data_IF_674010069940
#
_entry.id   IF_674010069940
#
_cell.length_a   1.000
_cell.length_b   1.000
_cell.length_c   1.000
_cell.angle_alpha   90.00
_cell.angle_beta   90.00
_cell.angle_gamma   90.00
#
_symmetry.space_group_name_H-M   'P 1'
#
loop_
_entity.id
_entity.type
_entity.pdbx_description
1 polymer ?
#
# COMPACT_ATOMS: atom_id res chain seq x y z
N UNK A 1 -23.34 5.99 -16.43
CA UNK A 1 -22.39 6.13 -15.42
C UNK A 1 -21.84 4.98 -15.28
N UNK A 2 -20.66 4.65 -15.57
CA UNK A 2 -19.73 3.96 -15.18
C UNK A 2 -19.00 3.77 -13.92
N UNK A 3 -19.35 2.71 -13.43
CA UNK A 3 -18.61 2.32 -11.84
C UNK A 3 -17.90 1.11 -11.97
N UNK A 4 -16.88 2.24 -12.43
CA UNK A 4 -15.03 1.67 -12.37
C UNK A 4 -14.41 1.64 -11.18
N UNK A 5 -14.75 0.52 -10.59
CA UNK A 5 -13.45 0.65 -9.28
C UNK A 5 -12.46 -0.30 -9.71
N UNK A 6 -11.43 1.29 -9.62
CA UNK A 6 -9.91 0.94 -10.15
C UNK A 6 -9.55 0.46 -9.00
N UNK A 7 -8.72 -0.12 -8.91
CA UNK A 7 -7.46 -1.09 -8.35
C UNK A 7 -6.66 0.07 -8.11
N UNK A 8 -6.33 0.59 -6.64
CA UNK A 8 -5.19 1.90 -5.80
C UNK A 8 -4.13 0.87 -5.93
N UNK A 9 -2.86 1.06 -6.68
CA UNK A 9 -1.20 1.00 -6.59
C UNK A 9 -1.23 1.49 -5.82
N UNK A 10 -0.08 0.95 -4.49
CA UNK A 10 1.09 2.18 -3.65
C UNK A 10 2.15 3.18 -4.83
N UNK A 11 2.52 3.98 -3.87
CA UNK A 11 3.34 4.59 -4.98
C UNK A 11 4.33 4.14 -5.17
N UNK A 12 5.31 4.11 -5.84
CA UNK A 12 6.58 3.91 -6.30
C UNK A 12 7.65 4.05 -5.20
N UNK A 13 7.85 4.92 -4.54
CA UNK A 13 8.70 4.90 -3.29
C UNK A 13 8.36 4.21 -2.50
N UNK A 14 7.38 3.61 -2.14
CA UNK A 14 6.12 2.64 -1.34
C UNK A 14 6.81 1.33 -1.71
N UNK A 15 6.46 0.87 -3.13
CA UNK A 15 6.70 -0.49 -3.70
C UNK A 15 8.65 -0.55 -3.83
N UNK A 16 9.11 0.21 -3.74
CA UNK A 16 10.89 0.29 -3.46
C UNK A 16 11.21 -0.04 -2.12
N UNK A 17 10.16 0.77 -0.75
CA UNK A 17 10.55 0.37 0.57
C UNK A 17 10.09 -1.22 0.91
N UNK A 18 8.99 -1.47 0.45
CA UNK A 18 8.48 -2.81 0.19
C UNK A 18 9.37 -3.64 -0.36
N UNK A 19 10.13 -3.57 -1.47
CA UNK A 19 11.40 -4.58 -1.99
C UNK A 19 12.68 -4.71 -0.61
N UNK A 20 12.67 -3.13 -0.13
CA UNK A 20 13.74 -3.83 0.52
C UNK A 20 13.58 -3.95 2.11
N UNK A 21 12.13 -4.15 2.63
CA UNK A 21 11.91 -4.95 3.74
C UNK A 21 11.17 -6.64 3.38
N UNK A 22 11.56 -7.43 2.05
CA UNK A 22 11.46 -8.45 1.88
C UNK A 22 10.12 -8.98 1.38
N UNK A 23 9.53 -7.93 0.95
CA UNK A 23 7.73 -8.46 0.18
C UNK A 23 8.21 -9.14 -1.13
N UNK A 24 7.71 -10.56 -1.19
CA UNK A 24 7.48 -11.62 -2.27
C UNK A 24 6.46 -11.52 -2.49
N UNK A 25 5.70 -11.01 -2.52
CA UNK A 25 4.26 -11.67 -2.48
C UNK A 25 4.19 -11.61 -4.15
N UNK A 26 3.56 -12.11 -5.00
CA UNK A 26 3.53 -11.87 -6.71
C UNK A 26 2.86 -11.03 -6.72
N UNK A 27 2.74 -10.00 -7.55
CA UNK A 27 1.82 -8.98 -8.02
C UNK A 27 1.87 -8.86 -9.58
N UNK A 28 0.80 -8.70 -9.86
CA UNK A 28 0.36 -8.14 -11.44
C UNK A 28 1.01 -6.82 -12.07
N UNK A 29 1.39 -6.39 -11.25
CA UNK A 29 1.88 -4.76 -11.96
C UNK A 29 3.12 -4.77 -11.32
N UNK A 30 4.35 -4.05 -12.42
CA UNK A 30 5.65 -4.13 -11.47
C UNK A 30 5.86 -2.02 -11.66
N UNK A 31 6.90 -1.73 -11.19
CA UNK A 31 7.88 -0.17 -11.90
C UNK A 31 8.78 -0.83 -12.23
N UNK A 32 9.07 0.18 -13.47
CA UNK A 32 10.35 0.26 -14.11
C UNK A 32 11.48 1.12 -13.61
N UNK A 33 12.28 1.40 -14.09
CA UNK A 33 13.36 2.70 -13.70
C UNK A 33 12.59 3.90 -14.18
N UNK A 34 11.93 3.85 -15.01
CA UNK A 34 11.36 5.46 -15.63
C UNK A 34 9.99 5.69 -14.94
N UNK A 35 10.04 5.09 -13.21
CA UNK A 35 8.91 5.21 -13.01
C UNK A 35 7.70 5.09 -13.34
N UNK A 36 6.97 3.93 -14.35
CA UNK A 36 6.11 3.82 -14.53
C UNK A 36 5.70 2.29 -14.36
N UNK A 37 4.34 2.37 -14.12
CA UNK A 37 3.59 1.16 -14.06
C UNK A 37 3.48 -0.07 -15.03
N UNK A 38 3.71 -1.25 -15.27
CA UNK A 38 3.63 -2.19 -16.17
C UNK A 38 3.63 -3.24 -15.74
N UNK A 39 2.69 -4.42 -16.79
CA UNK A 39 2.25 -5.47 -16.41
C UNK A 39 3.35 -6.78 -15.78
N UNK A 40 3.52 -7.10 -15.06
CA UNK A 40 3.95 -8.03 -14.18
C UNK A 40 4.05 -9.82 -14.97
N UNK A 41 4.07 -10.31 -15.77
CA UNK A 41 3.66 -11.32 -15.98
C UNK A 41 4.59 -12.38 -16.65
N UNK A 42 4.67 -13.56 -16.93
CA UNK A 42 5.48 -14.16 -17.55
C UNK A 42 4.74 -15.04 -18.55
N UNK A 43 5.45 -15.77 -19.61
CA UNK A 43 4.89 -16.11 -20.55
C UNK A 43 3.68 -17.23 -20.03
N UNK A 44 3.83 -17.90 -19.05
CA UNK A 44 2.61 -19.02 -18.41
C UNK A 44 1.85 -18.34 -17.49
N UNK A 45 1.50 -16.71 -17.62
CA UNK A 45 0.09 -16.33 -16.94
C UNK A 45 0.73 -16.26 -15.30
N UNK A 46 1.82 -16.56 -15.06
CA UNK A 46 2.61 -16.75 -13.66
C UNK A 46 2.88 -15.09 -13.21
N UNK A 47 2.50 -14.53 -12.04
CA UNK A 47 3.20 -13.22 -11.45
C UNK A 47 4.51 -13.78 -11.23
N UNK A 48 5.13 -12.05 -11.18
CA UNK A 48 6.66 -12.21 -10.53
C UNK A 48 6.88 -11.87 -9.18
N UNK A 49 7.49 -12.45 -8.46
CA UNK A 49 8.01 -11.60 -6.95
C UNK A 49 9.25 -10.72 -7.13
N UNK A 50 9.48 -10.03 -5.84
CA UNK A 50 10.62 -8.90 -6.25
C UNK A 50 11.83 -9.55 -6.82
N UNK A 51 12.33 -10.80 -5.80
CA UNK A 51 13.31 -11.70 -6.28
C UNK A 51 13.53 -11.55 -7.43
N UNK A 52 12.58 -12.29 -8.40
CA UNK A 52 12.69 -12.60 -9.60
C UNK A 52 12.53 -11.59 -10.94
N UNK A 53 12.85 -10.09 -10.54
CA UNK A 53 12.66 -9.18 -10.98
C UNK A 53 13.91 -8.47 -11.33
N UNK A 54 14.11 -7.84 -12.43
CA UNK A 54 15.61 -7.11 -12.84
C UNK A 54 15.79 -6.03 -11.15
N UNK A 55 17.10 -5.99 -11.56
CA UNK A 55 17.62 -5.00 -9.68
C UNK A 55 16.92 -3.25 -10.24
N UNK A 56 16.54 -3.05 -11.13
CA UNK A 56 16.54 -1.45 -11.61
C UNK A 56 14.67 -1.76 -11.01
N UNK A 57 13.68 -2.92 -10.81
CA UNK A 57 12.77 -3.15 -10.94
C UNK A 57 11.87 -3.42 -9.89
N UNK A 58 10.95 -3.19 -9.20
CA UNK A 58 9.95 -3.71 -8.07
C UNK A 58 8.29 -4.08 -8.22
N UNK A 59 7.93 -4.55 -7.21
CA UNK A 59 6.38 -4.99 -7.76
C UNK A 59 5.94 -4.17 -7.18
N UNK A 60 4.74 -3.76 -8.01
CA UNK A 60 4.08 -2.62 -7.30
C UNK A 60 2.25 -3.58 -7.17
N UNK A 61 2.19 -3.39 -5.91
CA UNK A 61 1.22 -4.25 -5.22
C UNK A 61 -0.02 -3.45 -5.00
N UNK A 62 -1.53 -3.62 -4.85
CA UNK A 62 -2.46 -2.59 -4.63
C UNK A 62 -2.13 -2.51 -3.30
N UNK A 63 -2.91 -1.26 -2.84
CA UNK A 63 -3.04 -0.29 -1.35
C UNK A 63 -3.45 -1.89 -0.18
N UNK A 64 -4.85 -2.68 -0.89
CA UNK A 64 -5.09 -3.39 -0.04
C UNK A 64 -4.25 -4.93 -0.21
N UNK A 65 -3.57 -5.45 -0.63
CA UNK A 65 -2.72 -6.24 -0.90
C UNK A 65 -1.43 -5.72 0.20
N UNK A 66 -0.77 -4.82 0.33
CA UNK A 66 -0.09 -3.90 0.80
C UNK A 66 -0.75 -4.07 2.32
N UNK A 67 -1.56 -3.54 2.80
CA UNK A 67 -2.37 -3.54 3.98
C UNK A 67 -2.30 -4.70 4.87
N UNK A 68 -2.74 -6.07 3.96
CA UNK A 68 -3.27 -7.40 4.36
C UNK A 68 -1.58 -8.00 4.59
N UNK A 69 -0.62 -8.15 3.70
CA UNK A 69 0.78 -8.29 4.01
C UNK A 69 1.26 -7.69 5.22
N UNK A 70 0.92 -6.67 5.71
CA UNK A 70 1.34 -5.63 6.85
C UNK A 70 0.52 -6.32 8.38
N UNK A 71 -0.31 -6.89 8.12
CA UNK A 71 -1.21 -7.45 9.13
C UNK A 71 -0.63 -8.44 9.19
N UNK A 72 -0.45 -9.36 8.30
CA UNK A 72 0.10 -10.65 8.55
C UNK A 72 1.40 -10.95 8.89
N UNK A 73 2.07 -10.04 8.63
CA UNK A 73 3.85 -10.18 8.58
C UNK A 73 4.15 -9.57 10.00
N UNK A 74 3.28 -8.40 10.34
CA UNK A 74 4.38 -7.72 11.49
C UNK A 74 2.90 -7.30 12.60
N UNK A 75 2.15 -7.53 12.38
CA UNK A 75 0.77 -7.84 13.33
C UNK A 75 0.45 -6.38 13.41
N UNK A 76 0.54 -5.18 12.30
CA UNK A 76 -0.34 -4.01 12.35
C UNK A 76 -1.37 -4.13 11.41
N UNK A 77 -2.25 -2.92 11.63
CA UNK A 77 -3.22 -3.47 11.37
C UNK A 77 -3.81 -1.32 10.70
N UNK A 78 -3.94 -1.38 9.59
CA UNK A 78 -4.44 0.03 9.07
C UNK A 78 -5.71 0.24 8.76
N UNK A 79 -6.38 0.86 9.39
CA UNK A 79 -7.77 1.14 9.24
C UNK A 79 -8.18 2.33 8.59
N UNK A 80 -9.41 2.49 7.26
CA UNK A 80 -9.44 3.45 6.89
C UNK A 80 -11.00 3.54 7.04
N UNK A 81 -11.28 4.92 7.59
CA UNK A 81 -12.68 5.19 7.68
C UNK A 81 -12.64 6.73 7.37
N UNK A 82 -14.04 7.12 6.71
CA UNK A 82 -14.61 8.11 6.16
C UNK A 82 -14.93 9.11 7.16
N UNK A 83 -14.43 10.15 7.19
CA UNK A 83 -14.74 11.70 8.11
C UNK A 83 -15.23 12.58 7.12
N UNK A 84 -15.50 13.78 7.78
CA UNK A 84 -16.05 15.03 7.38
C UNK A 84 -14.89 15.88 8.00
N UNK A 85 -14.62 16.75 7.36
CA UNK A 85 -13.83 18.47 8.13
C UNK A 85 -14.83 19.24 8.40
N UNK A 86 -14.59 19.77 9.34
CA UNK A 86 -15.91 20.38 9.91
C UNK A 86 -17.17 20.44 9.33
N UNK A 87 -17.72 22.03 8.55
CA UNK A 87 -19.08 21.55 7.89
C UNK A 87 -18.74 21.32 6.61
N UNK A 88 -17.48 20.76 5.89
CA UNK A 88 -17.61 20.52 4.39
C UNK A 88 -18.37 19.58 4.18
N UNK A 89 -18.76 19.60 2.77
CA UNK A 89 -19.30 18.70 2.30
C UNK A 89 -19.10 17.37 1.74
N UNK A 90 -17.59 17.64 1.66
CA UNK A 90 -16.51 16.71 1.27
C UNK A 90 -16.22 15.70 2.43
N UNK A 91 -16.14 14.35 1.78
CA UNK A 91 -15.87 13.24 2.61
C UNK A 91 -14.44 13.49 2.10
N UNK A 92 -13.36 13.05 3.22
CA UNK A 92 -12.07 12.83 3.49
C UNK A 92 -11.84 11.41 4.19
N UNK A 93 -10.74 10.92 3.95
CA UNK A 93 -10.14 9.65 4.42
C UNK A 93 -9.15 9.11 5.76
N UNK A 94 -9.69 8.71 6.74
CA UNK A 94 -8.64 8.81 7.57
C UNK A 94 -8.04 7.50 8.01
N UNK A 95 -6.91 7.31 7.98
CA UNK A 95 -5.87 6.02 8.18
C UNK A 95 -5.54 5.48 9.78
N UNK A 96 -6.11 5.40 9.87
CA UNK A 96 -5.53 4.67 11.79
C UNK A 96 -5.02 3.24 12.07
N UNK A 97 -3.42 4.04 12.28
CA UNK A 97 -2.96 2.92 13.12
C UNK A 97 -3.13 1.67 14.11
N UNK A 98 -3.62 0.92 14.13
CA UNK A 98 -3.24 0.04 15.31
C UNK A 98 -2.10 -1.24 15.31
N UNK A 99 -1.38 -1.64 16.95
CA UNK A 99 -0.35 -2.67 17.01
C UNK A 99 -0.87 -3.75 17.61
N UNK A 100 -1.16 -4.93 16.91
CA UNK A 100 -2.16 -5.80 17.61
C UNK A 100 -1.71 -6.46 18.48
N UNK A 101 -0.37 -6.56 18.42
CA UNK A 101 -0.16 -6.99 20.00
C UNK A 101 -0.68 -6.64 21.34
N UNK A 102 -0.51 -5.41 20.87
CA UNK A 102 -0.60 -4.52 22.08
C UNK A 102 -2.24 -4.04 22.72
N UNK A 103 -2.69 -3.70 21.13
CA UNK A 103 -4.20 -3.55 21.40
C UNK A 103 -4.24 -2.12 21.12
N UNK A 104 -3.04 -1.27 21.16
CA UNK A 104 -2.70 0.02 21.21
C UNK A 104 -2.86 0.54 20.00
N UNK A 105 -3.93 1.84 19.44
CA UNK A 105 -3.92 2.59 19.17
C UNK A 105 -2.71 3.51 18.78
N UNK A 106 -2.14 3.70 17.29
CA UNK A 106 -1.01 3.90 17.31
C UNK A 106 -1.67 6.25 17.27
N UNK A 107 -1.22 6.97 18.11
CA UNK A 107 -1.58 8.07 17.90
C UNK A 107 -1.49 9.02 16.74
N UNK A 108 -0.83 8.37 15.54
CA UNK A 108 -0.23 9.20 14.21
C UNK A 108 -1.45 8.83 13.40
N UNK A 109 -2.47 10.01 12.42
CA UNK A 109 -3.22 9.77 11.73
C UNK A 109 -2.85 10.15 10.50
N UNK A 110 -3.51 10.10 9.62
CA UNK A 110 -3.19 10.43 7.92
C UNK A 110 -4.24 10.67 7.90
N UNK A 111 -4.92 12.26 7.16
CA UNK A 111 -6.06 12.30 6.45
C UNK A 111 -6.22 12.84 5.26
N UNK A 112 -6.94 12.46 4.04
CA UNK A 112 -6.53 13.11 2.91
C UNK A 112 -7.37 12.57 1.85
N UNK A 113 -7.43 12.63 0.58
CA UNK A 113 -8.32 11.62 -0.22
C UNK A 113 -7.45 10.10 -0.20
N UNK A 114 -8.32 9.20 -0.70
CA UNK A 114 -8.37 7.75 0.13
C UNK A 114 -6.89 7.10 -0.52
N UNK A 115 -6.56 7.41 -1.19
CA UNK A 115 -5.59 6.97 -1.73
C UNK A 115 -3.78 7.70 -1.13
N UNK A 116 -3.85 9.19 -1.31
CA UNK A 116 -2.66 9.70 0.15
C UNK A 116 -2.48 9.29 1.50
N UNK A 117 -3.97 8.89 2.04
CA UNK A 117 -4.40 8.34 3.22
C UNK A 117 -3.46 7.27 3.60
N UNK A 118 -3.77 6.33 2.88
CA UNK A 118 -3.39 5.11 2.73
C UNK A 118 -2.20 4.86 2.53
N UNK A 119 -1.24 5.76 1.27
CA UNK A 119 0.16 5.53 1.14
C UNK A 119 0.63 6.39 2.27
N UNK A 120 0.35 7.68 2.79
CA UNK A 120 1.34 7.61 3.95
C UNK A 120 1.17 7.00 5.45
N UNK A 121 0.11 6.23 6.02
CA UNK A 121 0.12 5.26 6.63
C UNK A 121 0.86 4.14 6.26
N UNK A 122 0.87 3.53 5.15
CA UNK A 122 1.76 2.67 4.58
C UNK A 122 3.34 3.15 4.73
N UNK A 123 3.24 4.17 4.51
CA UNK A 123 4.99 4.70 4.01
C UNK A 123 5.31 5.07 6.09
N UNK A 124 4.72 5.63 6.66
CA UNK A 124 4.78 5.64 8.34
C UNK A 124 5.28 4.03 8.93
N UNK A 125 4.46 3.54 8.60
CA UNK A 125 4.67 2.20 9.42
C UNK A 125 5.79 1.12 8.78
N UNK A 126 5.66 1.63 7.46
CA UNK A 126 7.30 0.82 6.95
C UNK A 126 8.29 1.71 7.41
N UNK A 127 8.18 3.18 7.50
CA UNK A 127 9.69 3.84 8.29
C UNK A 127 9.46 3.60 9.99
N UNK A 128 8.92 3.50 10.50
CA UNK A 128 8.66 3.80 12.28
C UNK A 128 8.24 2.67 12.57
N UNK A 129 7.39 1.32 11.83
CA UNK A 129 7.26 0.66 13.36
C UNK A 129 7.72 -0.98 12.66
N UNK A 130 8.64 -0.80 11.47
CA UNK A 130 8.86 -1.89 11.14
C UNK A 130 10.42 -2.60 11.09
#
# INVERSE_FOLDING_TARGET
MENDIQERYVSQIIADMLKNIGFEVPCAKKYNSNHCIHDNVKMNNEFLTNSQLFPNECSAPTQQTTIDWIRVNYGITISIVPTMIDQCTDVVYEALIWVNKTFDQHETTFVGEYKESVDSAIEYVIKNLI
#
